data_IF_626550183455
#
_entry.id   IF_626550183455
#
_cell.length_a   1.000
_cell.length_b   1.000
_cell.length_c   1.000
_cell.angle_alpha   90.00
_cell.angle_beta   90.00
_cell.angle_gamma   90.00
#
_symmetry.space_group_name_H-M   'P 1'
#
loop_
_entity.id
_entity.type
_entity.pdbx_description
1 polymer ?
#
# COMPACT_ATOMS: atom_id res chain seq x y z
N UNK A 1 -13.69 -48.21 -9.33
CA UNK A 1 -14.24 -47.28 -9.75
C UNK A 1 -13.04 -46.49 -10.80
N UNK A 2 -12.78 -46.26 -12.09
CA UNK A 2 -12.09 -46.03 -12.77
C UNK A 2 -11.63 -44.64 -12.36
N UNK A 3 -10.31 -44.35 -12.36
CA UNK A 3 -9.33 -42.70 -12.17
C UNK A 3 -9.67 -42.17 -13.84
N UNK A 4 -10.43 -41.18 -13.96
CA UNK A 4 -10.42 -40.40 -15.05
C UNK A 4 -9.33 -39.95 -15.17
N UNK A 5 -8.50 -39.88 -16.17
CA UNK A 5 -7.89 -39.59 -16.90
C UNK A 5 -7.93 -38.52 -17.33
N UNK A 6 -6.87 -37.57 -16.91
CA UNK A 6 -7.12 -35.99 -17.50
C UNK A 6 -6.77 -36.33 -19.31
N UNK A 7 -7.28 -35.60 -20.34
CA UNK A 7 -7.60 -36.05 -21.60
C UNK A 7 -6.21 -35.29 -22.42
N UNK A 8 -5.24 -35.36 -22.79
CA UNK A 8 -4.25 -35.16 -23.46
C UNK A 8 -4.42 -33.70 -23.80
N UNK A 9 -3.97 -32.75 -23.60
CA UNK A 9 -3.97 -31.49 -24.23
C UNK A 9 -3.55 -31.17 -25.81
N UNK A 10 -4.58 -31.04 -26.65
CA UNK A 10 -4.73 -30.96 -27.92
C UNK A 10 -3.63 -30.19 -28.51
N UNK A 11 -2.74 -30.09 -29.60
CA UNK A 11 -2.17 -29.46 -29.83
C UNK A 11 -2.56 -27.88 -30.11
N UNK A 12 -2.06 -26.98 -29.67
CA UNK A 12 -2.15 -26.15 -29.73
C UNK A 12 -1.01 -25.33 -30.55
N UNK A 13 -1.88 -24.71 -32.06
CA UNK A 13 -1.48 -23.95 -32.64
C UNK A 13 -0.49 -23.08 -32.40
N UNK A 14 0.61 -22.78 -32.21
CA UNK A 14 2.17 -21.91 -32.43
C UNK A 14 1.36 -20.59 -32.19
N UNK A 15 1.05 -20.52 -33.28
CA UNK A 15 -0.09 -18.83 -33.55
C UNK A 15 -0.57 -18.44 -32.46
N UNK A 16 -1.45 -19.33 -31.99
CA UNK A 16 -2.44 -19.32 -31.26
C UNK A 16 -1.80 -18.52 -29.90
N UNK A 17 -0.56 -19.83 -29.19
CA UNK A 17 0.21 -19.91 -28.22
C UNK A 17 0.51 -18.79 -28.25
N UNK A 18 1.14 -18.04 -29.17
CA UNK A 18 1.86 -16.81 -29.53
C UNK A 18 0.70 -15.69 -29.19
N UNK A 19 -0.33 -15.62 -29.25
CA UNK A 19 -1.36 -14.86 -28.69
C UNK A 19 -1.91 -14.81 -27.26
N UNK A 20 -2.14 -15.75 -27.04
CA UNK A 20 -2.72 -16.17 -26.16
C UNK A 20 -1.30 -15.77 -24.59
N UNK A 21 -0.13 -15.60 -25.13
CA UNK A 21 0.91 -15.07 -24.43
C UNK A 21 0.79 -13.74 -24.21
N UNK A 22 0.72 -13.15 -25.15
CA UNK A 22 0.61 -11.48 -25.18
C UNK A 22 -0.82 -11.23 -24.33
N UNK A 23 -2.27 -11.79 -24.70
CA UNK A 23 -2.91 -11.77 -23.78
C UNK A 23 -2.73 -11.30 -22.55
N UNK A 24 -2.09 -12.52 -22.01
CA UNK A 24 -1.81 -13.05 -20.52
C UNK A 24 -1.27 -11.99 -19.98
N UNK A 25 -0.02 -11.30 -20.84
CA UNK A 25 0.85 -10.29 -20.81
C UNK A 25 0.13 -8.84 -20.26
N UNK A 26 -1.08 -9.16 -21.13
CA UNK A 26 -1.40 -7.82 -21.03
C UNK A 26 -2.93 -7.70 -19.66
N UNK A 27 -3.08 -8.87 -19.77
CA UNK A 27 -4.00 -8.65 -18.43
C UNK A 27 -4.20 -9.66 -17.54
N UNK A 28 -2.92 -10.52 -17.19
CA UNK A 28 -2.88 -10.61 -15.78
C UNK A 28 -1.22 -9.82 -15.10
N UNK A 29 -0.21 -9.40 -16.13
CA UNK A 29 0.76 -8.77 -15.55
C UNK A 29 0.83 -7.35 -15.45
N UNK A 30 2.03 -7.04 -15.03
CA UNK A 30 2.33 -5.89 -14.83
C UNK A 30 2.87 -4.43 -16.19
N UNK A 31 2.33 -5.08 -17.17
CA UNK A 31 2.65 -5.00 -18.43
C UNK A 31 2.11 -3.06 -18.93
N UNK A 32 0.92 -3.17 -18.68
CA UNK A 32 0.19 -1.43 -18.41
C UNK A 32 0.48 -0.37 -17.49
N UNK A 33 0.72 -1.12 -16.21
CA UNK A 33 1.79 -0.30 -15.15
C UNK A 33 2.84 -0.21 -15.28
N UNK A 34 3.62 -0.62 -15.63
CA UNK A 34 5.26 -0.67 -16.31
C UNK A 34 5.67 -0.07 -17.26
N UNK A 35 4.77 0.47 -18.07
CA UNK A 35 4.43 1.59 -19.75
C UNK A 35 4.10 2.80 -19.08
N UNK A 36 3.06 2.52 -17.88
CA UNK A 36 2.45 4.29 -17.41
C UNK A 36 3.88 4.84 -16.52
N UNK A 37 4.28 3.54 -15.89
CA UNK A 37 5.62 4.18 -14.75
C UNK A 37 6.45 4.90 -16.02
N UNK A 38 6.93 3.90 -16.91
CA UNK A 38 7.76 4.52 -17.78
C UNK A 38 8.11 6.03 -18.37
N UNK A 39 6.56 6.07 -18.69
CA UNK A 39 6.04 7.11 -19.57
C UNK A 39 6.03 8.48 -18.75
N UNK A 40 5.49 8.02 -17.14
CA UNK A 40 5.45 9.14 -16.32
C UNK A 40 6.88 9.36 -15.55
N UNK A 41 7.83 8.59 -15.86
CA UNK A 41 9.24 9.08 -15.74
C UNK A 41 10.06 9.75 -16.69
N UNK A 42 9.71 9.51 -17.69
CA UNK A 42 10.48 10.21 -19.16
C UNK A 42 9.68 11.48 -19.23
N UNK A 43 8.53 11.33 -19.15
CA UNK A 43 7.58 13.05 -19.62
C UNK A 43 7.39 13.45 -17.62
N UNK A 44 8.30 13.48 -16.88
CA UNK A 44 7.98 14.62 -15.96
C UNK A 44 8.80 15.40 -16.21
N UNK A 45 7.79 16.55 -15.80
CA UNK A 45 7.97 17.65 -16.00
C UNK A 45 7.92 18.78 -14.83
N UNK A 46 8.37 18.55 -14.22
CA UNK A 46 8.47 18.64 -12.57
C UNK A 46 9.18 20.08 -12.16
N UNK A 47 8.98 21.39 -11.49
CA UNK A 47 9.80 22.33 -11.11
C UNK A 47 10.31 22.27 -9.67
N UNK A 48 11.20 21.70 -9.50
CA UNK A 48 12.06 21.32 -8.12
C UNK A 48 12.09 22.45 -7.10
N UNK A 49 12.29 24.04 -8.04
CA UNK A 49 12.61 24.79 -7.70
C UNK A 49 11.36 25.24 -6.63
N UNK A 50 9.95 25.05 -7.17
CA UNK A 50 8.98 25.54 -6.49
C UNK A 50 8.67 24.69 -5.07
N UNK A 51 9.71 23.89 -5.17
CA UNK A 51 9.10 23.28 -3.77
C UNK A 51 10.41 23.38 -3.31
N UNK A 52 11.62 24.03 -3.64
CA UNK A 52 12.45 24.35 -3.00
C UNK A 52 12.00 25.80 -2.28
N UNK A 53 11.77 26.52 -3.17
CA UNK A 53 11.25 27.81 -2.54
C UNK A 53 9.79 27.87 -1.26
N UNK A 54 8.65 25.99 -1.59
CA UNK A 54 7.44 26.56 -0.54
C UNK A 54 8.83 25.94 0.50
N UNK A 55 9.37 25.12 0.36
CA UNK A 55 10.29 24.51 1.59
C UNK A 55 11.00 25.94 2.50
N UNK A 56 11.50 26.66 1.76
CA UNK A 56 12.36 27.83 2.64
C UNK A 56 11.41 28.41 3.36
N UNK A 57 10.02 28.79 2.67
CA UNK A 57 9.07 29.51 3.57
C UNK A 57 8.29 28.86 4.91
N UNK A 58 8.94 27.49 5.27
CA UNK A 58 8.06 26.57 5.83
C UNK A 58 8.64 27.00 7.14
N UNK A 59 8.37 27.07 8.23
CA UNK A 59 8.80 27.29 9.51
C UNK A 59 8.86 25.71 10.18
N UNK A 60 10.27 25.49 10.69
CA UNK A 60 10.28 24.09 11.59
C UNK A 60 9.55 24.00 12.58
N UNK A 61 8.69 24.59 12.81
CA UNK A 61 8.12 23.97 13.80
C UNK A 61 6.77 23.45 13.52
N UNK A 62 6.03 23.83 12.36
CA UNK A 62 4.94 23.44 12.27
C UNK A 62 4.41 22.55 11.47
N UNK A 63 4.34 21.57 12.30
CA UNK A 63 3.77 19.99 11.16
C UNK A 63 2.93 19.89 10.15
N UNK A 64 1.81 20.76 10.53
CA UNK A 64 0.70 21.02 9.22
C UNK A 64 1.48 21.77 8.21
N UNK A 65 2.16 22.97 8.04
CA UNK A 65 3.05 23.10 6.97
C UNK A 65 3.95 22.00 6.32
N UNK A 66 4.69 21.34 7.26
CA UNK A 66 5.61 20.84 6.41
C UNK A 66 4.98 19.13 6.13
N UNK A 67 3.52 18.33 6.96
CA UNK A 67 3.02 17.74 5.92
C UNK A 67 2.48 18.04 4.45
N UNK A 68 1.82 19.52 4.67
CA UNK A 68 1.37 20.15 3.26
C UNK A 68 2.47 19.84 2.22
N UNK A 69 3.40 20.41 2.46
CA UNK A 69 4.96 20.65 1.80
C UNK A 69 5.29 19.20 0.97
N UNK A 70 5.32 17.94 1.75
CA UNK A 70 5.71 16.70 2.08
C UNK A 70 4.22 16.44 0.98
N UNK A 71 3.17 16.42 0.99
CA UNK A 71 1.99 15.79 0.40
C UNK A 71 1.82 16.54 -0.94
N UNK A 72 2.24 17.81 -1.13
CA UNK A 72 2.35 18.71 -2.57
C UNK A 72 3.64 17.73 -3.64
N UNK A 73 4.70 17.45 -2.47
CA UNK A 73 5.55 16.76 -2.93
C UNK A 73 5.42 15.75 -3.58
N UNK A 74 4.77 14.43 -2.84
CA UNK A 74 4.26 13.32 -3.60
C UNK A 74 2.79 13.34 -4.20
N UNK A 75 2.12 14.41 -4.55
CA UNK A 75 1.60 14.85 -5.93
C UNK A 75 2.22 15.24 -7.00
N UNK A 76 3.40 15.86 -7.13
CA UNK A 76 4.20 16.50 -8.13
C UNK A 76 4.94 15.40 -8.42
N UNK A 77 5.20 14.58 -7.81
CA UNK A 77 5.79 13.51 -8.18
C UNK A 77 5.39 12.05 -8.38
N UNK A 78 4.18 11.86 -8.06
CA UNK A 78 3.40 10.45 -8.21
C UNK A 78 3.47 9.85 -9.21
N UNK A 79 4.14 8.79 -8.72
CA UNK A 79 4.52 7.43 -9.91
C UNK A 79 5.66 7.76 -11.15
N UNK A 80 6.23 8.96 -10.91
CA UNK A 80 7.29 9.00 -11.74
C UNK A 80 8.73 8.46 -11.35
N UNK A 81 8.72 7.96 -9.99
CA UNK A 81 10.11 7.75 -8.83
C UNK A 81 11.17 8.43 -9.07
N UNK A 82 10.96 9.85 -9.16
CA UNK A 82 11.73 10.94 -8.83
C UNK A 82 11.61 11.36 -7.60
N UNK A 83 12.23 10.44 -6.64
CA UNK A 83 12.76 10.96 -5.22
C UNK A 83 13.91 11.77 -4.85
N UNK A 84 14.47 12.64 -6.02
CA UNK A 84 15.80 12.83 -5.84
C UNK A 84 15.80 14.38 -4.56
N UNK A 85 14.53 15.26 -4.66
CA UNK A 85 14.12 16.19 -3.55
C UNK A 85 14.32 15.52 -1.94
N UNK A 86 13.54 14.10 -1.92
CA UNK A 86 13.66 13.28 -0.82
C UNK A 86 14.93 13.48 -0.31
N UNK A 87 16.19 12.57 -1.07
CA UNK A 87 16.99 12.34 -0.96
C UNK A 87 17.83 14.11 -0.86
N UNK A 88 18.18 15.00 -1.16
CA UNK A 88 18.68 15.87 -1.04
C UNK A 88 17.95 16.49 0.42
N UNK A 89 16.90 16.43 1.01
CA UNK A 89 16.32 16.94 1.87
C UNK A 89 16.05 15.94 3.44
N UNK A 90 16.83 14.77 3.57
CA UNK A 90 16.47 13.77 4.25
C UNK A 90 16.34 14.41 5.92
N UNK A 91 17.44 15.62 6.11
CA UNK A 91 17.61 16.17 7.35
C UNK A 91 16.47 16.67 7.58
N UNK A 92 15.88 17.54 7.14
CA UNK A 92 14.43 18.39 6.82
C UNK A 92 13.13 17.28 6.89
N UNK A 93 13.23 16.20 6.15
CA UNK A 93 12.29 15.32 6.67
C UNK A 93 12.27 14.31 8.10
N UNK A 94 13.59 14.29 8.46
CA UNK A 94 13.94 13.78 9.28
C UNK A 94 13.38 14.49 11.03
N UNK A 95 13.41 15.62 10.98
CA UNK A 95 12.61 17.00 11.74
C UNK A 95 11.08 16.37 12.13
N UNK A 96 10.17 15.97 11.00
CA UNK A 96 8.66 15.27 11.35
C UNK A 96 8.88 14.64 12.44
N UNK A 97 7.64 14.77 13.43
CA UNK A 97 7.27 13.88 14.46
C UNK A 97 6.15 13.10 14.45
N UNK A 98 5.85 12.12 15.08
CA UNK A 98 4.33 11.59 15.32
C UNK A 98 3.89 10.82 13.84
N UNK A 99 2.22 11.48 13.81
CA UNK A 99 1.28 11.12 12.38
C UNK A 99 2.51 12.23 11.22
N UNK A 100 3.06 13.06 11.46
CA UNK A 100 4.05 14.01 10.30
C UNK A 100 5.42 13.18 9.85
N UNK A 101 5.70 12.12 10.88
CA UNK A 101 6.45 10.98 10.10
C UNK A 101 6.09 9.85 9.48
N UNK A 102 4.62 9.48 9.92
CA UNK A 102 4.05 8.52 8.87
C UNK A 102 3.62 8.88 8.33
N UNK A 103 3.12 10.50 7.78
CA UNK A 103 2.90 10.66 6.24
C UNK A 103 3.87 11.18 5.24
N UNK A 104 5.26 11.45 5.91
CA UNK A 104 6.67 11.58 5.13
C UNK A 104 7.10 10.58 4.94
N UNK A 105 7.30 9.05 5.44
CA UNK A 105 7.21 7.91 5.15
C UNK A 105 6.70 7.37 4.00
N UNK A 106 4.99 7.60 4.21
CA UNK A 106 4.02 7.07 3.43
C UNK A 106 4.10 7.44 1.99
N UNK A 107 4.71 9.29 1.51
CA UNK A 107 4.55 9.87 0.40
C UNK A 107 5.42 9.14 -0.33
N UNK A 108 6.41 8.07 0.40
CA UNK A 108 7.16 7.68 -0.69
C UNK A 108 6.43 6.34 -1.45
N UNK A 109 5.61 6.05 -0.93
CA UNK A 109 5.00 5.20 -1.29
C UNK A 109 3.56 5.92 -2.85
N UNK A 110 3.63 6.90 -2.73
CA UNK A 110 2.83 8.05 -4.03
C UNK A 110 3.86 7.96 -4.94
N UNK A 111 5.28 8.58 -4.48
CA UNK A 111 6.01 8.86 -5.53
C UNK A 111 6.43 7.17 -6.72
N UNK A 112 6.34 6.13 -5.75
CA UNK A 112 6.90 4.78 -6.10
C UNK A 112 5.73 4.18 -6.74
N UNK A 113 4.49 5.17 -6.82
CA UNK A 113 3.15 3.98 -7.06
C UNK A 113 3.17 3.52 -8.84
N UNK A 114 2.85 1.91 -8.23
CA UNK A 114 3.06 1.22 -9.72
C UNK A 114 4.23 0.04 -9.68
N UNK A 115 5.80 0.83 -8.65
CA UNK A 115 6.73 0.26 -9.25
C UNK A 115 6.90 -1.53 -8.14
N UNK A 116 6.57 -1.92 -8.44
CA UNK A 116 5.86 -3.40 -7.35
C UNK A 116 7.44 -4.19 -7.50
N UNK A 117 8.15 -3.65 -8.02
CA UNK A 117 9.10 -5.09 -8.10
C UNK A 117 10.06 -4.67 -7.22
N UNK A 118 10.51 -3.47 -6.93
CA UNK A 118 12.08 -2.60 -6.27
C UNK A 118 10.89 -2.24 -4.96
N UNK A 119 9.94 -2.03 -4.59
CA UNK A 119 8.98 -1.85 -3.49
C UNK A 119 9.51 -2.60 -2.09
N UNK A 120 10.01 -3.40 -1.88
CA UNK A 120 10.40 -4.05 -0.82
C UNK A 120 11.98 -3.61 -0.53
N UNK A 121 12.45 -3.42 -1.74
CA UNK A 121 14.34 -3.16 -1.38
C UNK A 121 14.21 -1.05 -0.81
N UNK A 122 13.44 -0.83 -1.72
CA UNK A 122 13.36 0.54 -1.55
C UNK A 122 12.85 1.23 -0.09
N UNK A 123 11.80 0.15 0.28
CA UNK A 123 11.40 0.76 1.71
C UNK A 123 11.84 -0.13 2.52
N UNK A 124 12.95 -0.65 2.34
CA UNK A 124 13.80 -1.88 3.65
C UNK A 124 14.01 -0.69 4.58
N UNK A 125 14.93 0.22 4.43
CA UNK A 125 15.34 0.96 5.56
C UNK A 125 14.16 1.40 6.48
N UNK A 126 13.15 1.41 6.49
CA UNK A 126 11.86 2.07 6.91
C UNK A 126 10.87 1.15 7.45
N UNK A 127 10.77 -0.02 6.85
CA UNK A 127 9.95 -1.12 7.17
C UNK A 127 10.54 -1.53 8.38
N UNK A 128 9.49 -2.57 9.51
CA UNK A 128 9.51 -3.18 10.79
C UNK A 128 10.91 -4.15 10.10
N UNK A 129 12.12 -4.36 11.63
CA UNK A 129 12.82 -5.10 11.11
C UNK A 129 12.53 -6.62 12.59
N UNK A 130 12.50 -7.51 12.19
CA UNK A 130 12.43 -8.72 12.89
C UNK A 130 13.79 -9.03 14.04
N UNK A 131 13.92 -8.41 14.87
CA UNK A 131 15.42 -8.17 15.79
C UNK A 131 15.27 -6.93 15.85
N UNK A 132 15.22 -6.68 17.79
CA UNK A 132 15.13 -5.11 18.42
C UNK A 132 16.63 -5.01 18.16
N UNK A 133 17.26 -5.28 17.92
CA UNK A 133 18.92 -4.37 18.17
C UNK A 133 19.48 -3.56 16.90
N UNK A 134 19.55 -2.13 17.17
CA UNK A 134 20.61 -1.13 16.93
C UNK A 134 20.14 0.31 16.70
N UNK A 135 20.58 0.99 17.24
CA UNK A 135 20.42 2.63 17.31
C UNK A 135 19.79 3.50 16.32
N UNK A 136 19.59 2.82 15.24
CA UNK A 136 19.19 3.42 14.13
C UNK A 136 17.68 2.64 14.43
N UNK A 137 17.13 2.34 14.85
CA UNK A 137 15.40 1.83 14.84
C UNK A 137 14.55 2.91 14.06
N UNK A 138 14.08 3.03 13.20
CA UNK A 138 12.65 4.22 12.52
C UNK A 138 11.78 4.16 13.57
N UNK A 139 11.39 5.63 14.53
CA UNK A 139 10.34 5.10 14.81
C UNK A 139 8.81 4.21 14.43
N UNK A 140 7.99 3.99 15.53
CA UNK A 140 7.14 3.60 14.93
C UNK A 140 6.31 3.91 14.25
N UNK A 141 5.95 5.10 14.02
CA UNK A 141 5.19 6.13 13.10
C UNK A 141 6.03 5.81 11.48
N UNK A 142 7.06 5.93 11.46
CA UNK A 142 7.54 5.64 10.24
C UNK A 142 7.63 4.15 9.64
N UNK A 143 7.56 3.01 10.21
CA UNK A 143 7.49 1.41 10.15
C UNK A 143 5.82 1.86 9.55
N UNK A 144 5.22 2.11 10.57
CA UNK A 144 3.50 2.12 9.90
C UNK A 144 3.58 2.84 9.05
N UNK A 145 4.04 3.99 8.69
CA UNK A 145 4.20 4.29 7.37
C UNK A 145 4.55 4.03 6.20
N UNK A 146 5.30 2.84 6.21
CA UNK A 146 6.18 2.70 5.15
C UNK A 146 5.47 0.82 4.84
N UNK A 147 4.36 0.73 5.75
CA UNK A 147 3.55 -0.50 5.46
C UNK A 147 1.94 0.19 4.60
N UNK A 148 1.96 1.32 4.85
CA UNK A 148 0.68 2.24 4.35
C UNK A 148 1.44 2.61 2.64
N UNK A 149 2.71 3.00 2.63
CA UNK A 149 3.75 2.99 1.57
C UNK A 149 3.30 1.78 0.42
N UNK A 150 3.74 0.50 1.15
CA UNK A 150 3.99 -0.42 0.29
C UNK A 150 2.60 -0.89 -0.33
N UNK A 151 1.39 -0.73 0.38
CA UNK A 151 0.07 -0.83 -0.04
C UNK A 151 -0.21 0.32 -1.56
N UNK A 152 -0.05 1.52 -1.08
CA UNK A 152 0.46 2.85 -2.25
C UNK A 152 0.75 1.94 -3.35
N UNK A 153 1.68 1.88 -3.42
CA UNK A 153 2.91 0.78 -4.23
C UNK A 153 1.98 -0.28 -5.21
N UNK A 154 1.59 -0.99 -4.24
CA UNK A 154 0.84 -2.22 -5.26
C UNK A 154 -1.08 -1.97 -5.00
N UNK A 155 -1.16 -1.21 -4.93
CA UNK A 155 -2.69 -0.68 -5.00
C UNK A 155 -2.81 -0.45 -6.95
N UNK A 156 -1.95 -0.61 -7.36
CA UNK A 156 -2.49 -0.69 -9.15
C UNK A 156 -1.79 -1.84 -9.47
N UNK A 157 -1.16 -2.93 -9.13
CA UNK A 157 -1.00 -4.36 -9.02
C UNK A 157 -1.43 -5.61 -8.62
N UNK A 158 -2.87 -4.82 -7.66
CA UNK A 158 -3.61 -6.14 -7.34
C UNK A 158 -4.41 -7.02 -8.16
N UNK A 159 -3.94 -8.37 -7.32
CA UNK A 159 -4.18 -9.69 -8.18
C UNK A 159 -3.12 -10.24 -8.70
N UNK A 160 -1.71 -9.70 -8.81
CA UNK A 160 -0.63 -9.94 -9.59
C UNK A 160 0.47 -11.03 -8.56
N UNK A 161 1.37 -11.61 -9.01
CA UNK A 161 1.83 -12.19 -7.78
C UNK A 161 2.91 -11.55 -7.47
N UNK A 162 3.32 -10.27 -7.53
CA UNK A 162 4.04 -9.44 -6.85
C UNK A 162 3.22 -8.94 -5.44
N UNK A 163 2.08 -8.82 -5.74
CA UNK A 163 1.50 -8.13 -4.84
C UNK A 163 0.69 -9.37 -3.42
N UNK A 164 0.92 -10.95 -3.86
CA UNK A 164 0.76 -11.79 -3.11
C UNK A 164 1.33 -11.81 -1.91
N UNK A 165 2.92 -11.93 -2.35
CA UNK A 165 4.19 -11.70 -1.28
C UNK A 165 3.74 -10.32 -0.19
N UNK A 166 3.47 -8.93 -0.88
CA UNK A 166 2.94 -8.36 -0.24
C UNK A 166 1.88 -8.26 0.92
N UNK A 167 0.81 -9.00 -0.03
CA UNK A 167 -0.14 -9.05 1.22
C UNK A 167 0.12 -10.21 2.21
N UNK A 168 0.88 -10.89 2.23
CA UNK A 168 1.08 -12.10 3.02
C UNK A 168 2.25 -11.60 4.29
N UNK A 169 3.10 -10.67 3.51
CA UNK A 169 4.18 -10.07 4.51
C UNK A 169 2.85 -8.76 5.24
N UNK A 170 2.14 -8.12 5.03
CA UNK A 170 1.33 -6.97 5.51
C UNK A 170 0.92 -7.84 6.64
N UNK A 171 0.06 -8.71 6.14
CA UNK A 171 -0.84 -9.86 7.06
C UNK A 171 0.59 -10.23 8.14
N UNK A 172 0.86 -10.75 7.98
CA UNK A 172 1.94 -11.03 9.39
C UNK A 172 2.64 -9.69 9.92
N UNK A 173 2.74 -8.68 9.25
CA UNK A 173 2.72 -7.49 10.47
C UNK A 173 2.00 -7.00 10.93
N UNK A 174 0.46 -6.78 10.61
CA UNK A 174 -0.67 -6.61 10.97
C UNK A 174 -0.72 -7.46 12.61
N UNK A 175 -0.67 -8.94 12.81
CA UNK A 175 -0.56 -9.73 13.42
C UNK A 175 0.68 -9.51 14.38
N UNK A 176 1.47 -9.27 14.06
CA UNK A 176 2.80 -9.34 14.78
C UNK A 176 3.04 -7.82 15.19
N UNK A 177 1.84 -6.62 14.96
CA UNK A 177 1.90 -5.05 15.27
C UNK A 177 1.03 -5.13 16.80
N UNK A 178 0.34 -6.19 17.23
CA UNK A 178 -0.09 -5.75 18.85
C UNK A 178 -0.83 -4.73 19.07
N UNK A 179 -0.03 -3.99 20.58
CA UNK A 179 -1.06 -2.75 20.79
C UNK A 179 -0.42 -1.54 20.11
N UNK A 180 0.47 -1.70 19.04
CA UNK A 180 1.18 -0.97 18.59
C UNK A 180 0.73 0.16 17.37
N UNK A 181 -0.13 0.97 17.94
CA UNK A 181 -1.30 1.16 16.95
C UNK A 181 -0.74 2.38 15.20
N UNK A 182 0.81 3.05 15.23
CA UNK A 182 0.48 3.06 14.32
C UNK A 182 1.09 1.96 13.12
N UNK A 183 1.78 0.88 13.73
CA UNK A 183 2.09 -0.09 13.03
C UNK A 183 0.67 -1.09 12.13
N UNK A 184 -0.13 -0.48 13.20
CA UNK A 184 -1.04 -1.53 13.13
C UNK A 184 -1.85 -1.15 12.11
N UNK A 185 -2.21 0.67 12.57
CA UNK A 185 -2.64 1.30 11.52
C UNK A 185 -2.71 1.21 10.13
N UNK A 186 -0.99 1.29 10.06
CA UNK A 186 -0.21 1.71 8.58
C UNK A 186 -0.41 0.03 8.18
N UNK A 187 -0.41 -1.24 8.96
CA UNK A 187 -0.57 -2.32 7.97
C UNK A 187 -1.99 -2.63 7.66
N UNK A 188 -3.44 -2.11 8.25
CA UNK A 188 -4.08 -2.04 7.88
C UNK A 188 -5.15 -1.44 6.73
N UNK A 189 -4.28 -0.05 6.58
CA UNK A 189 -4.23 0.54 5.23
C UNK A 189 -3.95 0.05 4.21
N UNK A 190 -2.23 -0.54 4.18
CA UNK A 190 -1.80 -0.99 3.44
C UNK A 190 -2.34 -2.31 2.93
N UNK A 191 -2.86 -3.20 3.73
CA UNK A 191 -3.65 -4.64 3.33
C UNK A 191 -4.77 -4.13 2.53
N UNK A 192 -5.69 -3.19 3.05
CA UNK A 192 -7.01 -2.78 2.46
C UNK A 192 -6.40 -2.47 0.84
N UNK A 193 -5.45 -1.87 0.75
CA UNK A 193 -5.03 -1.69 -0.76
C UNK A 193 -4.17 -2.35 -1.60
N UNK A 194 -3.50 -3.08 -1.24
CA UNK A 194 -3.01 -4.27 -1.66
C UNK A 194 -4.14 -5.28 -2.10
N UNK A 195 -5.16 -5.48 -1.22
CA UNK A 195 -6.13 -6.16 -1.31
C UNK A 195 -7.76 -5.62 -2.22
N UNK A 196 -7.53 -4.58 -2.92
CA UNK A 196 -8.44 -3.17 -3.08
C UNK A 196 -9.30 -4.52 -4.27
N UNK A 197 -10.85 -4.43 -3.76
CA UNK A 197 -11.69 -5.19 -4.70
C UNK A 197 -11.30 -6.88 -4.95
N UNK A 198 -10.85 -6.91 -4.01
CA UNK A 198 -10.06 -8.71 -3.96
C UNK A 198 -11.29 -9.57 -3.56
N UNK A 199 -11.97 -9.05 -2.50
CA UNK A 199 -12.97 -9.97 -1.19
C UNK A 199 -12.03 -11.06 -0.88
N UNK A 200 -10.80 -11.30 -0.85
CA UNK A 200 -10.49 -12.15 -0.04
C UNK A 200 -10.89 -12.23 1.45
N UNK A 201 -11.49 -13.53 1.82
CA UNK A 201 -11.81 -13.80 3.80
C UNK A 201 -10.53 -14.05 4.43
N UNK A 202 -9.35 -13.95 4.12
CA UNK A 202 -8.07 -14.12 4.62
C UNK A 202 -8.04 -12.97 5.14
N UNK A 203 -8.08 -11.51 4.39
CA UNK A 203 -7.58 -10.52 5.03
C UNK A 203 -8.53 -9.87 5.16
N UNK A 204 -10.06 -10.36 4.77
CA UNK A 204 -11.11 -9.96 5.61
C UNK A 204 -10.99 -10.17 7.41
N UNK A 205 -11.10 -11.42 7.55
CA UNK A 205 -10.53 -11.59 9.47
C UNK A 205 -9.92 -11.05 9.93
N UNK A 206 -8.49 -11.00 8.97
CA UNK A 206 -6.87 -10.45 9.72
C UNK A 206 -7.55 -8.53 9.90
N UNK A 207 -8.28 -8.22 9.23
CA UNK A 207 -8.91 -6.35 9.11
C UNK A 207 -9.77 -7.10 10.31
N UNK A 208 -10.99 -7.75 10.18
CA UNK A 208 -12.37 -7.63 11.62
C UNK A 208 -11.59 -8.12 12.34
N UNK A 209 -10.65 -8.92 12.99
CA UNK A 209 -9.71 -8.89 14.15
C UNK A 209 -9.27 -7.86 14.64
N UNK A 210 -8.73 -6.84 13.79
CA UNK A 210 -8.14 -5.33 14.47
C UNK A 210 -9.02 -4.75 14.69
N UNK A 211 -10.58 -4.61 13.67
CA UNK A 211 -11.18 -3.40 13.91
C UNK A 211 -12.02 -4.12 15.19
N UNK A 212 -12.15 -5.26 16.07
CA UNK A 212 -12.19 -5.28 17.28
C UNK A 212 -11.40 -5.29 18.61
N UNK A 213 -10.29 -4.92 17.86
CA UNK A 213 -9.59 -4.26 19.12
C UNK A 213 -9.65 -2.88 20.27
N UNK A 214 -10.54 -2.48 19.64
CA UNK A 214 -11.79 -1.03 20.72
C UNK A 214 -10.16 -0.23 20.54
N UNK A 215 -9.81 -0.35 19.36
CA UNK A 215 -8.63 1.27 19.57
C UNK A 215 -9.25 1.90 18.17
N UNK A 216 -9.44 3.67 18.92
CA UNK A 216 -10.20 3.76 17.68
C UNK A 216 -9.13 4.42 16.19
N UNK A 217 -8.05 4.48 16.50
CA UNK A 217 -7.25 4.37 15.17
C UNK A 217 -6.70 3.18 14.53
N UNK A 218 -6.75 2.48 15.02
CA UNK A 218 -6.69 0.82 13.92
C UNK A 218 -8.10 0.64 13.61
N UNK A 219 -9.01 0.76 14.25
CA UNK A 219 -10.34 0.85 13.86
C UNK A 219 -10.69 1.09 13.04
N UNK A 220 -10.82 2.57 12.71
CA UNK A 220 -10.57 3.41 11.82
C UNK A 220 -9.97 3.29 10.36
N UNK A 221 -8.64 2.77 10.67
CA UNK A 221 -8.34 2.21 9.30
C UNK A 221 -8.54 0.77 8.90
N UNK A 222 -8.90 -0.03 9.80
CA UNK A 222 -9.43 -1.41 9.70
C UNK A 222 -10.70 -1.36 9.25
N UNK A 223 -11.46 -0.31 9.14
CA UNK A 223 -12.96 0.39 8.81
C UNK A 223 -12.80 0.52 7.31
N UNK A 224 -11.68 1.13 6.70
CA UNK A 224 -11.50 1.83 5.20
C UNK A 224 -10.75 0.73 4.71
N UNK A 225 -10.22 -0.14 5.37
CA UNK A 225 -9.38 -1.38 4.72
C UNK A 225 -10.75 -2.63 4.31
N UNK A 226 -11.74 -2.70 5.11
CA UNK A 226 -12.71 -3.40 4.96
C UNK A 226 -13.89 -2.71 3.31
N UNK A 227 -13.74 -1.39 3.57
CA UNK A 227 -14.43 -0.74 2.40
C UNK A 227 -13.90 -1.54 1.37
N UNK A 228 -12.36 -0.66 1.17
CA UNK A 228 -11.30 -0.90 0.16
C UNK A 228 -11.64 -2.64 -0.30
N UNK A 229 -11.41 -3.65 0.49
CA UNK A 229 -11.51 -4.91 0.22
C UNK A 229 -12.79 -5.28 -1.04
N UNK A 230 -14.03 -5.01 -0.45
CA UNK A 230 -15.33 -4.56 -0.71
C UNK A 230 -15.65 -4.30 -2.15
N UNK A 231 -14.88 -3.04 -2.81
CA UNK A 231 -15.27 -2.38 -3.63
C UNK A 231 -14.92 -2.89 -5.17
N UNK A 232 -16.11 -2.13 -5.40
CA UNK A 232 -17.34 -2.86 -6.80
C UNK A 232 -17.64 -4.49 -6.66
N UNK A 233 -17.79 -5.10 -5.57
CA UNK A 233 -18.49 -6.18 -4.65
C UNK A 233 -19.73 -5.69 -4.84
N UNK A 234 -20.85 -7.00 -5.22
CA UNK A 234 -22.51 -7.17 -5.37
C UNK A 234 -23.09 -6.96 -4.06
N UNK A 235 -23.90 -6.25 -3.72
CA UNK A 235 -24.70 -6.48 -2.07
C UNK A 235 -25.28 -7.56 -2.13
N UNK A 236 -25.40 -8.60 -2.88
CA UNK A 236 -25.63 -10.04 -2.67
C UNK A 236 -24.83 -10.92 -2.45
N UNK A 237 -23.43 -10.39 -2.24
CA UNK A 237 -22.11 -11.38 -1.71
C UNK A 237 -22.55 -11.62 -0.44
N UNK A 238 -22.16 -12.40 0.54
CA UNK A 238 -22.31 -13.20 1.42
C UNK A 238 -21.45 -12.78 2.76
N UNK A 239 -19.99 -12.79 2.32
CA UNK A 239 -19.14 -12.12 3.13
C UNK A 239 -19.45 -10.78 3.09
N UNK A 240 -19.68 -9.72 2.04
CA UNK A 240 -20.20 -8.94 2.30
C UNK A 240 -20.89 -8.02 2.85
N UNK A 241 -22.05 -8.85 3.04
CA UNK A 241 -23.64 -8.75 3.55
C UNK A 241 -23.06 -8.85 4.96
N UNK A 242 -22.15 -10.00 5.10
CA UNK A 242 -21.66 -9.74 6.77
C UNK A 242 -21.19 -8.94 7.43
N UNK A 243 -19.58 -8.89 6.32
CA UNK A 243 -19.27 -7.34 6.37
C UNK A 243 -20.19 -5.76 7.08
N UNK A 244 -20.96 -5.85 6.65
CA UNK A 244 -21.75 -4.74 6.37
C UNK A 244 -22.18 -4.78 7.60
N UNK A 245 -23.16 -5.65 8.56
CA UNK A 245 -23.77 -5.57 9.50
C UNK A 245 -22.87 -4.94 10.66
N UNK A 246 -21.93 -5.80 10.71
CA UNK A 246 -20.70 -5.88 11.31
C UNK A 246 -20.02 -4.32 11.82
N UNK A 247 -19.90 -3.72 10.49
CA UNK A 247 -19.20 -2.69 10.47
C UNK A 247 -20.66 -1.46 10.88
N UNK A 248 -21.95 -1.77 10.44
CA UNK A 248 -23.38 -0.79 10.97
C UNK A 248 -23.45 -1.33 12.77
N UNK A 249 -23.17 -2.65 13.32
CA UNK A 249 -23.42 -3.01 14.28
C UNK A 249 -22.34 -2.27 15.23
N UNK A 250 -20.91 -2.09 14.88
CA UNK A 250 -19.90 -1.45 15.33
C UNK A 250 -20.20 0.31 15.44
N UNK A 251 -20.49 0.74 14.39
CA UNK A 251 -20.77 1.65 14.55
C UNK A 251 -21.66 2.64 15.19
N UNK A 252 -22.97 1.78 15.26
CA UNK A 252 -24.03 1.82 16.72
C UNK A 252 -22.92 1.61 17.67
N UNK A 253 -22.29 0.72 18.24
CA UNK A 253 -22.05 0.40 19.50
C UNK A 253 -20.92 1.72 19.90
N UNK A 254 -20.31 2.37 19.19
CA UNK A 254 -19.19 3.63 19.17
C UNK A 254 -19.42 4.89 18.89
N UNK A 255 -21.10 5.17 18.85
CA UNK A 255 -21.21 6.16 18.76
C UNK A 255 -21.97 6.64 20.04
#
# INVERSE_FOLDING_TARGET
METEAEAPAAPVDPVLAGRQEKLRMLFKDTFPVDLRMQFLNEACDTDLVVLGNIKTKIEHRSSVLHNAAVVCHGYLQAGTAHDQFLRNNLEWMGNASHWAKFTATASIGVIHAGHAKESMVLLGPYLPRSGGDTAANPSPYSEGGSLYALGLVHSQTVGTSANREVLAYLGTQLRDAGPNEPLAHGACLGLGLAALGSADPVVYESLREALKTADAVIGEAAAYGIGLLFAGRSFDEPLRKEAEKELLEYAKATA
#
